data_IF_157428074987
#
_entry.id   IF_157428074987
#
_cell.length_a   1.000
_cell.length_b   1.000
_cell.length_c   1.000
_cell.angle_alpha   90.00
_cell.angle_beta   90.00
_cell.angle_gamma   90.00
#
_symmetry.space_group_name_H-M   'P 1'
#
loop_
_entity.id
_entity.type
_entity.pdbx_description
1 polymer ?
#
# COMPACT_ATOMS: atom_id res chain seq x y z
N UNK A 1 -6.18 -12.89 44.13
CA UNK A 1 -7.65 -13.68 43.12
C UNK A 1 -8.63 -13.14 43.67
N UNK A 2 -9.47 -12.93 44.74
CA UNK A 2 -10.78 -12.07 44.53
C UNK A 2 -11.01 -10.77 44.07
N UNK A 3 -9.95 -9.57 43.94
CA UNK A 3 -9.60 -8.67 43.65
C UNK A 3 -9.97 -8.77 42.10
N UNK A 4 -8.91 -9.40 41.51
CA UNK A 4 -8.69 -9.87 39.68
C UNK A 4 -9.83 -10.50 39.55
N UNK A 5 -10.50 -11.38 40.47
CA UNK A 5 -11.87 -12.15 40.02
C UNK A 5 -13.03 -10.98 39.14
N UNK A 6 -13.52 -10.14 39.81
CA UNK A 6 -14.22 -9.10 40.71
C UNK A 6 -14.36 -8.16 39.68
N UNK A 7 -12.87 -7.54 39.19
CA UNK A 7 -12.67 -6.30 37.96
C UNK A 7 -12.88 -7.21 36.61
N UNK A 8 -12.46 -8.65 36.42
CA UNK A 8 -12.96 -9.39 35.31
C UNK A 8 -14.19 -9.20 35.36
N UNK A 9 -15.14 -9.71 36.05
CA UNK A 9 -16.10 -9.97 35.92
C UNK A 9 -17.24 -8.15 35.73
N UNK A 10 -16.90 -7.67 36.32
CA UNK A 10 -17.27 -6.03 36.36
C UNK A 10 -16.98 -5.37 34.61
N UNK A 11 -16.04 -5.90 33.98
CA UNK A 11 -15.91 -5.11 33.00
C UNK A 11 -16.09 -6.26 31.98
N UNK A 12 -16.64 -7.20 32.03
CA UNK A 12 -17.35 -8.50 31.26
C UNK A 12 -18.54 -8.42 30.88
N UNK A 13 -19.41 -7.69 32.15
CA UNK A 13 -20.63 -7.78 32.29
C UNK A 13 -20.82 -6.06 32.16
N UNK A 14 -20.13 -5.14 31.61
CA UNK A 14 -20.07 -3.70 31.37
C UNK A 14 -20.91 -3.51 30.11
N UNK A 15 -21.98 -2.93 30.26
CA UNK A 15 -22.81 -2.46 29.33
C UNK A 15 -21.93 -2.03 27.40
N UNK A 16 -20.55 -1.71 28.43
CA UNK A 16 -19.91 -1.05 27.22
C UNK A 16 -18.69 -2.23 26.42
N UNK A 17 -18.84 -3.31 27.10
CA UNK A 17 -18.18 -4.64 26.50
C UNK A 17 -17.99 -5.02 25.32
N UNK A 18 -19.09 -5.11 24.82
CA UNK A 18 -19.82 -5.42 23.67
C UNK A 18 -19.50 -4.06 22.29
N UNK A 19 -19.35 -3.17 22.78
CA UNK A 19 -19.33 -1.84 21.70
C UNK A 19 -18.12 -1.89 21.90
N UNK A 20 -16.90 -1.94 22.71
CA UNK A 20 -15.18 -1.95 22.96
C UNK A 20 -14.90 -2.62 22.16
N UNK A 21 -15.92 -3.90 22.23
CA UNK A 21 -14.95 -5.53 21.40
C UNK A 21 -15.45 -5.15 19.80
N UNK A 22 -16.63 -4.44 19.26
CA UNK A 22 -17.26 -4.28 18.01
C UNK A 22 -16.00 -2.81 17.49
N UNK A 23 -15.71 -2.02 18.58
CA UNK A 23 -14.71 -1.15 17.97
C UNK A 23 -12.77 -1.70 17.42
N UNK A 24 -12.23 -2.37 18.60
CA UNK A 24 -11.61 -3.45 19.07
C UNK A 24 -11.39 -4.20 16.97
N UNK A 25 -12.56 -4.54 16.83
CA UNK A 25 -12.74 -5.61 15.76
C UNK A 25 -12.54 -4.94 14.50
N UNK A 26 -13.28 -3.39 14.58
CA UNK A 26 -13.41 -2.74 13.48
C UNK A 26 -11.71 -2.08 12.85
N UNK A 27 -10.89 -1.84 14.01
CA UNK A 27 -9.57 -1.48 14.13
C UNK A 27 -8.94 -2.52 13.65
N UNK A 28 -8.74 -3.66 13.71
CA UNK A 28 -8.15 -4.47 13.70
C UNK A 28 -8.51 -4.96 11.98
N UNK A 29 -9.65 -5.03 11.39
CA UNK A 29 -9.96 -5.23 10.15
C UNK A 29 -8.83 -4.52 8.81
N UNK A 30 -8.50 -3.44 9.07
CA UNK A 30 -7.76 -2.94 7.82
C UNK A 30 -6.45 -4.08 7.54
N UNK A 31 -5.58 -4.69 9.15
CA UNK A 31 -4.63 -5.05 9.42
C UNK A 31 -4.86 -6.65 8.68
N UNK A 32 -5.50 -6.98 9.53
CA UNK A 32 -6.14 -8.84 8.74
C UNK A 32 -6.23 -8.54 7.36
N UNK A 33 -7.01 -7.48 6.97
CA UNK A 33 -7.40 -7.47 5.55
C UNK A 33 -6.00 -7.66 4.49
N UNK A 34 -5.06 -6.56 4.98
CA UNK A 34 -3.74 -6.29 4.56
C UNK A 34 -2.72 -7.53 4.38
N UNK A 35 -2.99 -8.26 5.68
CA UNK A 35 -2.57 -9.56 5.52
C UNK A 35 -2.57 -10.37 5.03
N UNK A 36 -4.01 -10.97 4.81
CA UNK A 36 -4.47 -12.26 3.91
C UNK A 36 -4.47 -11.38 2.36
N UNK A 37 -4.13 -10.02 1.98
CA UNK A 37 -4.05 -10.14 1.07
C UNK A 37 -2.11 -10.24 0.89
N UNK A 38 -1.11 -9.92 1.17
CA UNK A 38 0.23 -10.07 0.96
C UNK A 38 0.38 -11.64 1.32
N UNK A 39 -0.33 -12.62 1.97
CA UNK A 39 0.02 -13.88 1.78
C UNK A 39 -0.48 -14.69 0.92
N UNK A 40 -1.17 -14.18 -0.14
CA UNK A 40 -1.23 -15.19 -1.61
C UNK A 40 0.11 -15.00 -2.01
N UNK A 41 0.59 -16.20 -2.74
CA UNK A 41 1.08 -16.42 -3.24
C UNK A 41 1.38 -15.27 -4.68
N UNK A 42 0.43 -15.03 -4.88
CA UNK A 42 0.51 -14.26 -6.51
C UNK A 42 0.28 -12.90 -6.45
N UNK A 43 0.58 -12.16 -4.77
CA UNK A 43 0.59 -10.93 -4.57
C UNK A 43 1.82 -10.24 -5.56
N UNK A 44 1.43 -9.23 -6.16
CA UNK A 44 2.62 -8.44 -6.94
C UNK A 44 3.25 -7.32 -5.87
N UNK A 45 4.68 -7.16 -5.97
CA UNK A 45 5.52 -6.46 -4.73
C UNK A 45 4.75 -5.14 -4.78
N UNK A 46 4.17 -4.46 -5.77
CA UNK A 46 3.26 -2.82 -5.05
C UNK A 46 2.89 -3.16 -4.06
N UNK A 47 1.80 -4.38 -3.94
CA UNK A 47 1.15 -4.40 -2.49
C UNK A 47 1.63 -3.98 -1.51
N UNK A 48 2.82 -4.20 -1.56
CA UNK A 48 3.66 -3.90 -0.13
C UNK A 48 2.95 -2.61 -0.07
N UNK A 49 3.97 -1.61 -0.81
CA UNK A 49 4.31 -0.30 -0.88
C UNK A 49 2.97 0.58 -0.69
N UNK A 50 1.59 -0.24 -1.57
CA UNK A 50 0.60 0.81 -1.97
C UNK A 50 -0.34 0.35 -0.62
N UNK A 51 -0.20 -0.91 0.30
CA UNK A 51 -0.86 -0.96 1.76
C UNK A 51 -0.37 -0.02 2.44
N UNK A 52 0.95 0.65 2.66
CA UNK A 52 1.33 1.63 3.53
C UNK A 52 1.01 2.85 3.29
N UNK A 53 0.58 3.55 2.00
CA UNK A 53 0.33 4.45 1.04
C UNK A 53 -1.68 3.93 1.86
N UNK A 54 -2.34 3.31 1.96
CA UNK A 54 -3.53 3.40 2.50
C UNK A 54 -4.04 3.46 3.57
N UNK A 55 -3.28 2.49 4.41
CA UNK A 55 -3.51 2.02 5.76
C UNK A 55 -3.68 3.25 6.72
N UNK A 56 -3.20 4.59 6.61
CA UNK A 56 -2.87 5.87 7.67
C UNK A 56 -4.29 6.48 7.13
N UNK A 57 -5.27 6.49 6.31
CA UNK A 57 -6.74 6.02 5.75
C UNK A 57 -7.85 5.43 6.22
N UNK A 58 -7.08 4.41 6.06
CA UNK A 58 -8.34 2.90 6.61
C UNK A 58 -8.19 3.06 8.27
N UNK A 59 -7.17 3.23 8.53
CA UNK A 59 -7.03 3.90 10.27
C UNK A 59 -8.00 4.57 10.97
N UNK A 60 -7.93 5.46 10.56
CA UNK A 60 -9.17 7.11 10.32
C UNK A 60 -10.32 6.06 10.29
N UNK A 61 -10.94 5.75 9.20
CA UNK A 61 -11.74 5.08 8.70
C UNK A 61 -12.22 4.29 9.67
N UNK A 62 -11.20 3.75 10.48
CA UNK A 62 -11.65 2.47 11.58
C UNK A 62 -12.16 3.02 12.97
N UNK A 63 -11.96 4.81 12.85
CA UNK A 63 -12.48 5.25 14.41
C UNK A 63 -11.58 5.17 15.68
N UNK A 64 -10.26 5.24 15.30
CA UNK A 64 -9.50 5.49 16.29
C UNK A 64 -9.66 7.08 17.11
N UNK A 65 -9.28 7.61 18.09
CA UNK A 65 -9.22 8.58 18.82
C UNK A 65 -8.00 9.01 17.84
N UNK A 66 -8.50 10.74 18.04
CA UNK A 66 -7.28 11.66 17.70
C UNK A 66 -5.42 11.14 18.30
N UNK A 67 -5.27 10.85 19.27
CA UNK A 67 -4.20 10.64 19.95
C UNK A 67 -3.70 9.27 19.86
N UNK A 68 -4.70 7.75 19.33
CA UNK A 68 -4.07 6.50 18.70
C UNK A 68 -4.26 6.93 17.35
N UNK A 69 -4.76 7.65 16.38
CA UNK A 69 -3.91 7.98 14.93
C UNK A 69 -2.90 8.49 14.97
N UNK A 70 -2.67 9.25 15.75
CA UNK A 70 -1.37 9.34 15.37
C UNK A 70 -0.53 8.23 16.04
N UNK A 71 -0.52 7.73 16.60
CA UNK A 71 0.57 6.66 17.51
C UNK A 71 0.59 5.37 15.75
N UNK A 72 -0.77 5.34 15.96
CA UNK A 72 -0.60 3.98 14.35
C UNK A 72 -0.12 5.06 12.96
N UNK A 73 0.02 5.88 13.06
CA UNK A 73 0.02 6.65 11.73
C UNK A 73 1.96 6.62 11.80
N UNK A 74 2.20 6.98 12.91
CA UNK A 74 3.49 6.92 13.13
C UNK A 74 4.27 5.57 13.57
N UNK A 75 3.96 4.44 13.66
CA UNK A 75 3.94 3.16 13.38
C UNK A 75 3.85 2.63 12.01
N UNK A 76 2.87 2.99 11.11
CA UNK A 76 2.96 3.11 9.75
C UNK A 76 3.64 3.00 9.49
N UNK A 77 4.08 4.75 9.41
CA UNK A 77 5.35 5.09 8.57
C UNK A 77 7.09 4.86 9.00
N UNK A 78 7.58 4.04 10.41
CA UNK A 78 8.05 3.96 10.79
C UNK A 78 8.21 2.05 10.25
N UNK A 79 7.43 1.19 9.88
CA UNK A 79 7.64 0.23 9.53
C UNK A 79 7.38 0.33 7.97
N UNK A 80 6.89 0.95 7.31
CA UNK A 80 6.91 1.24 5.97
C UNK A 80 8.97 1.68 5.81
N UNK A 81 9.59 2.35 6.27
CA UNK A 81 10.74 2.84 6.43
C UNK A 81 11.30 1.50 6.79
N UNK A 82 11.43 0.59 7.17
CA UNK A 82 11.95 -0.40 7.87
C UNK A 82 12.14 -1.17 6.55
N UNK A 83 11.03 -1.61 5.64
CA UNK A 83 10.53 -2.52 4.91
C UNK A 83 10.94 -2.32 3.68
N UNK A 84 10.91 -0.65 3.16
CA UNK A 84 10.95 0.14 1.55
C UNK A 84 12.29 -0.38 1.45
N UNK A 85 12.31 -0.38 0.19
CA UNK A 85 13.70 -0.20 -0.61
C UNK A 85 13.37 -0.10 -2.10
N UNK A 86 14.07 -0.23 -2.65
CA UNK A 86 14.31 0.16 -4.42
C UNK A 86 12.93 -0.37 -4.99
N UNK A 87 13.44 -1.73 -5.07
CA UNK A 87 12.60 -2.50 -5.74
C UNK A 87 10.72 -2.51 -5.32
N UNK A 88 10.55 -1.72 -4.10
CA UNK A 88 9.25 -1.49 -3.73
C UNK A 88 8.90 -0.28 -4.48
N UNK A 89 9.59 0.69 -4.66
CA UNK A 89 9.27 2.01 -5.55
C UNK A 89 9.49 1.99 -7.11
N UNK A 90 10.11 0.69 -7.43
CA UNK A 90 10.68 0.41 -8.68
C UNK A 90 8.95 0.03 -9.14
N UNK A 91 8.74 -0.97 -8.64
CA UNK A 91 7.27 -1.98 -9.16
C UNK A 91 6.47 -1.46 -8.79
N UNK A 92 6.44 -0.02 -8.07
CA UNK A 92 4.73 0.94 -8.17
C UNK A 92 4.99 1.46 -9.03
N UNK A 93 6.08 2.18 -9.36
CA UNK A 93 6.03 3.38 -10.56
C UNK A 93 6.01 2.89 -12.15
N UNK A 94 6.86 1.65 -12.29
CA UNK A 94 6.72 0.79 -13.38
C UNK A 94 5.38 -0.27 -14.16
N UNK A 95 4.80 -0.83 -12.63
CA UNK A 95 3.61 -1.38 -13.03
C UNK A 95 2.19 -0.33 -13.37
N UNK A 96 1.94 -1.16 -14.73
CA UNK A 96 0.68 -0.13 -15.27
C UNK A 96 -0.25 -0.10 -14.00
N UNK A 97 -0.66 -1.06 -13.36
CA UNK A 97 -1.87 -1.16 -12.49
C UNK A 97 -1.83 -0.14 -11.51
N UNK A 98 -0.47 0.36 -10.96
CA UNK A 98 -0.30 1.43 -10.27
C UNK A 98 0.35 2.59 -10.58
N UNK A 99 1.05 2.64 -11.88
CA UNK A 99 1.62 3.66 -12.58
C UNK A 99 1.83 4.72 -11.33
N UNK A 100 2.93 4.41 -10.04
CA UNK A 100 3.52 5.84 -9.58
C UNK A 100 1.85 6.34 -8.28
N UNK A 101 0.68 5.78 -8.60
CA UNK A 101 -0.41 7.00 -8.28
C UNK A 101 -0.24 6.60 -6.21
N UNK A 102 0.10 7.83 -5.71
CA UNK A 102 0.17 7.90 -4.44
C UNK A 102 1.38 8.26 -3.80
N UNK A 103 2.79 7.66 -4.95
CA UNK A 103 3.55 7.43 -4.46
C UNK A 103 4.67 9.47 -4.58
N UNK A 104 5.11 9.73 -3.31
CA UNK A 104 5.59 11.08 -2.71
C UNK A 104 6.34 11.59 -4.09
N UNK A 105 6.70 12.82 -4.13
CA UNK A 105 7.50 13.48 -5.40
C UNK A 105 8.83 12.63 -4.90
N UNK A 106 9.30 13.35 -3.79
CA UNK A 106 10.53 12.80 -3.62
C UNK A 106 11.13 10.96 -3.57
N UNK A 107 10.26 10.69 -3.35
CA UNK A 107 10.01 8.77 -3.36
C UNK A 107 10.70 8.44 -5.16
N UNK A 108 9.24 9.37 -5.96
CA UNK A 108 9.42 9.42 -7.15
C UNK A 108 10.88 9.75 -7.71
N UNK A 109 10.88 10.81 -7.57
CA UNK A 109 12.82 11.45 -7.87
C UNK A 109 13.70 10.49 -7.77
N UNK A 110 13.93 9.48 -6.47
CA UNK A 110 14.60 8.68 -6.31
C UNK A 110 14.30 7.47 -6.74
N UNK A 111 13.43 7.07 -7.62
CA UNK A 111 12.76 5.80 -8.25
C UNK A 111 13.65 6.09 -9.59
N UNK A 112 13.48 7.73 -10.19
CA UNK A 112 13.75 8.20 -11.32
C UNK A 112 15.47 8.05 -11.66
N UNK A 113 16.18 8.74 -10.64
CA UNK A 113 17.26 8.71 -10.67
C UNK A 113 17.99 7.15 -10.43
N UNK A 114 17.62 6.36 -9.78
CA UNK A 114 17.93 5.25 -9.67
C UNK A 114 18.21 4.79 -11.00
N UNK A 115 17.18 4.63 -11.87
CA UNK A 115 16.63 4.54 -13.25
C UNK A 115 17.66 4.73 -13.93
N UNK A 116 18.04 5.65 -14.03
CA UNK A 116 18.94 6.53 -15.06
C UNK A 116 20.55 6.20 -14.60
N UNK A 117 20.77 5.84 -12.99
CA UNK A 117 22.07 5.44 -12.99
C UNK A 117 22.35 3.98 -12.73
N UNK A 118 21.50 3.50 -12.87
CA UNK A 118 21.23 1.99 -13.05
C UNK A 118 21.95 1.32 -14.31
N UNK A 119 22.25 2.21 -15.33
CA UNK A 119 23.24 2.12 -16.39
C UNK A 119 24.77 2.36 -16.50
N UNK A 120 25.29 1.68 -17.12
CA UNK A 120 27.28 2.06 -17.13
C UNK A 120 27.29 3.74 -17.34
N UNK A 121 26.86 4.34 -18.22
CA UNK A 121 26.55 5.83 -18.29
C UNK A 121 25.03 6.10 -18.08
N UNK A 122 25.03 7.45 -17.21
CA UNK A 122 23.77 8.09 -16.90
C UNK A 122 22.75 8.46 -18.04
N UNK A 123 22.16 8.01 -17.86
CA UNK A 123 20.75 8.13 -18.60
C UNK A 123 19.11 8.64 -17.99
N UNK A 124 19.87 9.55 -17.26
CA UNK A 124 18.51 9.94 -16.55
C UNK A 124 17.38 10.52 -17.13
N UNK A 125 17.62 11.48 -18.17
CA UNK A 125 16.87 12.59 -18.98
C UNK A 125 16.29 11.42 -19.66
N UNK A 126 16.72 10.42 -20.87
CA UNK A 126 16.07 9.73 -21.40
C UNK A 126 15.28 8.31 -20.51
N UNK A 127 15.24 8.26 -19.27
CA UNK A 127 14.39 7.79 -18.57
C UNK A 127 13.12 8.44 -18.06
N UNK A 128 13.35 9.78 -17.54
CA UNK A 128 12.12 10.86 -17.56
C UNK A 128 11.15 10.38 -18.88
N UNK A 129 11.90 10.35 -20.00
CA UNK A 129 11.49 10.56 -21.45
C UNK A 129 10.78 9.27 -21.44
N UNK A 130 11.20 7.94 -21.58
CA UNK A 130 10.58 6.93 -21.28
C UNK A 130 9.15 6.57 -20.62
N UNK A 131 9.96 7.22 -18.98
CA UNK A 131 8.44 7.30 -17.93
C UNK A 131 6.92 8.67 -18.27
N UNK A 132 7.91 9.19 -18.89
CA UNK A 132 6.53 10.02 -19.34
C UNK A 132 5.40 9.64 -20.74
N UNK A 133 6.34 9.38 -21.43
CA UNK A 133 5.21 8.04 -22.65
C UNK A 133 4.65 7.10 -21.94
N UNK A 134 5.61 6.13 -21.07
CA UNK A 134 4.69 5.09 -20.18
C UNK A 134 3.44 5.81 -19.72
N UNK A 135 2.91 6.67 -18.74
CA UNK A 135 1.98 7.75 -18.50
C UNK A 135 1.09 7.88 -18.98
N UNK A 136 1.64 8.27 -20.52
CA UNK A 136 0.59 8.76 -22.02
C UNK A 136 0.00 7.55 -21.90
N UNK A 137 0.76 6.73 -22.51
CA UNK A 137 0.85 5.08 -23.19
C UNK A 137 -0.89 4.69 -22.14
N UNK A 138 -0.78 4.46 -20.86
CA UNK A 138 -1.66 4.06 -19.32
C UNK A 138 -2.70 4.91 -19.81
N UNK A 139 -2.80 6.32 -19.95
CA UNK A 139 -3.46 7.25 -20.01
C UNK A 139 -4.84 6.86 -21.55
N UNK A 140 -4.21 6.68 -22.24
CA UNK A 140 -4.60 6.00 -23.48
C UNK A 140 -5.30 4.53 -23.38
N UNK A 141 -4.74 3.86 -22.59
CA UNK A 141 -5.37 2.27 -22.74
C UNK A 141 -6.62 2.37 -22.15
N UNK A 142 -6.09 3.35 -21.05
CA UNK A 142 -7.67 3.28 -20.02
C UNK A 142 -8.97 3.61 -20.80
N UNK A 143 -8.44 4.34 -21.91
CA UNK A 143 -9.68 5.37 -22.46
C UNK A 143 -10.21 4.51 -23.99
N UNK A 144 -9.14 4.13 -24.61
CA UNK A 144 -9.27 3.18 -25.86
C UNK A 144 -9.49 1.99 -25.72
N UNK A 145 -9.47 1.32 -24.90
CA UNK A 145 -9.62 -0.44 -24.47
C UNK A 145 -9.94 -0.69 -23.26
N UNK A 146 -10.62 -0.03 -22.44
CA UNK A 146 -11.12 -0.27 -21.33
C UNK A 146 -11.21 -1.63 -20.70
N UNK A 147 -12.18 -3.05 -21.54
CA UNK A 147 -12.08 -4.10 -21.25
C UNK A 147 -10.49 -4.33 -20.69
N UNK A 148 -9.50 -4.11 -21.61
CA UNK A 148 -8.26 -4.63 -20.91
C UNK A 148 -7.62 -3.99 -20.43
N UNK A 149 -7.86 -2.71 -19.77
CA UNK A 149 -7.48 -2.21 -18.96
C UNK A 149 -7.93 -3.07 -17.57
N UNK A 150 -9.62 -3.33 -17.55
CA UNK A 150 -9.71 -3.72 -16.74
C UNK A 150 -9.54 -5.81 -16.49
N UNK A 151 -9.31 -6.43 -16.95
CA UNK A 151 -8.91 -7.60 -16.86
C UNK A 151 -7.33 -7.29 -16.38
N UNK A 152 -6.33 -6.11 -16.76
CA UNK A 152 -5.25 -5.77 -16.25
C UNK A 152 -5.15 -5.15 -14.51
N UNK A 153 -5.96 -4.80 -14.29
CA UNK A 153 -5.95 -4.39 -13.15
C UNK A 153 -6.55 -5.62 -11.99
N UNK A 154 -7.93 -7.05 -12.38
CA UNK A 154 -8.31 -8.05 -12.09
C UNK A 154 -7.12 -8.94 -11.83
N UNK A 155 -5.56 -8.75 -12.27
CA UNK A 155 -4.71 -9.81 -12.36
C UNK A 155 -5.19 -10.83 -13.37
N UNK A 156 -5.96 -10.78 -14.42
CA UNK A 156 -6.34 -11.69 -15.44
C UNK A 156 -5.63 -11.68 -16.90
N UNK A 157 -4.85 -10.29 -17.24
CA UNK A 157 -3.56 -10.40 -17.73
C UNK A 157 -2.78 -10.38 -16.84
N UNK A 158 -1.73 -10.88 -17.45
CA UNK A 158 0.10 -10.66 -17.40
C UNK A 158 0.51 -9.28 -17.45
N UNK A 159 1.30 -8.46 -16.41
CA UNK A 159 1.89 -7.63 -16.60
C UNK A 159 3.71 -8.55 -17.68
N UNK A 160 3.37 -8.65 -18.36
CA UNK A 160 4.50 -9.29 -19.42
C UNK A 160 5.48 -8.05 -18.90
N UNK A 161 6.98 -9.03 -18.83
CA UNK A 161 7.85 -8.14 -18.81
C UNK A 161 8.61 -9.32 -20.13
N UNK A 162 7.98 -9.13 -21.40
CA UNK A 162 8.76 -9.63 -22.37
C UNK A 162 10.54 -9.40 -22.17
N UNK A 163 11.04 -10.52 -21.78
CA UNK A 163 12.66 -10.09 -21.77
C UNK A 163 13.02 -10.68 -23.18
N UNK A 164 13.33 -9.31 -23.67
CA UNK A 164 14.16 -9.08 -25.40
C UNK A 164 15.47 -8.83 -24.89
#
# INVERSE_FOLDING_TARGET
MKKTRREVFDFVTSTDFVPTLKKAAKVLKPIGSSLKRLEKDDAPIPNVYKLFLDLPAEMEDAGLSSCDLKVAKSLITTRCNFVYGDAHGLACVLDPRYAGKGVEMLTRTAVEEFLGTWHVVNKTDEVVLKLTRFQTFLAELRVKSMRRWQLLCDNKLPVSISQT
#
